data_IF_121094839538
#
_entry.id   IF_121094839538
#
_cell.length_a   1.000
_cell.length_b   1.000
_cell.length_c   1.000
_cell.angle_alpha   90.00
_cell.angle_beta   90.00
_cell.angle_gamma   90.00
#
_symmetry.space_group_name_H-M   'P 1'
#
loop_
_entity.id
_entity.type
_entity.pdbx_description
1 polymer ?
#
# COMPACT_ATOMS: atom_id res chain seq x y z
N UNK A 1 8.59 -10.50 -27.68
CA UNK A 1 7.60 -10.58 -26.79
C UNK A 1 7.11 -9.77 -26.04
N UNK A 2 6.54 -8.83 -26.67
CA UNK A 2 5.66 -7.45 -25.45
C UNK A 2 5.97 -7.49 -24.01
N UNK A 3 5.93 -7.29 -23.35
CA UNK A 3 6.18 -7.17 -21.93
C UNK A 3 4.47 -5.78 -21.56
N UNK A 4 3.69 -7.04 -21.89
CA UNK A 4 2.38 -6.08 -21.31
C UNK A 4 2.34 -6.45 -19.60
N UNK A 5 2.08 -5.52 -18.87
CA UNK A 5 1.50 -5.00 -17.49
C UNK A 5 0.76 -5.31 -17.32
N UNK A 6 -0.25 -5.95 -16.35
CA UNK A 6 -1.38 -5.68 -15.67
C UNK A 6 -1.15 -5.61 -14.31
N UNK A 7 -1.94 -4.99 -13.51
CA UNK A 7 -1.32 -4.66 -12.19
C UNK A 7 -3.12 -4.03 -11.45
N UNK A 8 -3.55 -4.12 -10.39
CA UNK A 8 -4.66 -3.57 -9.79
C UNK A 8 -4.20 -2.04 -8.79
N UNK A 9 -5.05 -1.45 -8.55
CA UNK A 9 -5.00 -0.53 -7.75
C UNK A 9 -5.60 -0.50 -6.57
N UNK A 10 -5.84 -0.55 -5.50
CA UNK A 10 -6.58 -0.21 -4.48
C UNK A 10 -6.80 0.94 -3.83
N UNK A 11 -7.95 0.77 -3.35
CA UNK A 11 -7.53 2.25 -2.63
C UNK A 11 -9.16 2.14 -1.25
N UNK A 12 -8.23 2.74 0.22
CA UNK A 12 -8.95 2.15 1.57
C UNK A 12 -9.05 3.30 2.14
N UNK A 13 -10.49 3.69 2.87
CA UNK A 13 -10.90 4.98 3.71
C UNK A 13 -11.12 4.10 4.59
N UNK A 14 -10.25 4.15 5.86
CA UNK A 14 -10.10 3.15 7.15
C UNK A 14 -10.51 3.88 8.23
N UNK A 15 -10.31 5.03 8.21
CA UNK A 15 -10.06 6.28 9.20
C UNK A 15 -10.40 7.90 8.94
N UNK A 16 -10.67 8.29 10.09
CA UNK A 16 -10.72 9.51 9.92
C UNK A 16 -9.07 10.02 9.75
N UNK A 17 -8.38 9.73 10.84
CA UNK A 17 -6.80 10.04 10.51
C UNK A 17 -6.23 9.18 10.83
N UNK A 18 -4.72 8.95 10.64
CA UNK A 18 -3.57 8.13 11.14
C UNK A 18 -2.88 9.07 11.92
N UNK A 19 -2.02 8.35 12.57
CA UNK A 19 -1.29 8.33 13.79
C UNK A 19 0.31 7.98 12.52
N UNK A 20 0.63 8.89 12.33
CA UNK A 20 1.57 9.04 11.26
C UNK A 20 2.75 8.55 12.26
N UNK A 21 3.30 8.99 12.60
CA UNK A 21 4.27 8.47 13.80
C UNK A 21 4.50 7.04 13.81
N UNK A 22 3.19 6.42 14.33
CA UNK A 22 3.37 5.23 15.05
C UNK A 22 3.27 4.39 13.48
N UNK A 23 2.39 4.84 12.02
CA UNK A 23 2.37 3.68 11.18
C UNK A 23 3.57 4.22 10.46
N UNK A 24 4.56 5.09 10.45
CA UNK A 24 5.89 5.23 10.03
C UNK A 24 6.79 3.22 10.56
N UNK A 25 6.71 3.33 11.96
CA UNK A 25 7.39 2.83 12.91
C UNK A 25 6.71 1.36 12.27
N UNK A 26 5.65 1.07 11.90
CA UNK A 26 4.78 -0.48 11.76
C UNK A 26 5.27 -1.11 10.72
N UNK A 27 5.14 0.32 9.97
CA UNK A 27 5.14 0.05 8.00
C UNK A 27 6.59 -0.15 7.98
N UNK A 28 7.66 0.12 8.87
CA UNK A 28 8.93 -0.20 8.52
C UNK A 28 9.52 -1.59 8.82
N UNK A 29 8.62 -2.44 10.17
CA UNK A 29 8.76 -3.41 10.14
C UNK A 29 8.07 -4.48 8.90
N UNK A 30 6.68 -3.70 8.88
CA UNK A 30 6.07 -4.91 7.67
C UNK A 30 6.74 -4.81 6.24
N UNK A 31 7.74 -3.63 6.45
CA UNK A 31 8.27 -3.67 4.97
C UNK A 31 9.87 -3.58 4.58
N UNK A 32 10.10 -4.15 6.05
CA UNK A 32 11.50 -4.78 6.04
C UNK A 32 12.68 -2.96 6.10
N UNK A 33 12.30 -2.00 6.42
CA UNK A 33 12.79 -0.38 6.65
C UNK A 33 12.27 -0.02 5.41
N UNK A 34 12.02 -0.34 4.01
CA UNK A 34 11.25 0.22 2.97
C UNK A 34 10.00 1.37 3.35
N UNK A 35 10.15 1.98 4.19
CA UNK A 35 8.85 2.96 4.64
C UNK A 35 10.05 4.44 4.90
N UNK A 36 9.15 4.99 4.26
CA UNK A 36 9.61 6.79 4.34
C UNK A 36 8.35 7.81 4.00
N UNK A 37 8.68 9.06 4.26
CA UNK A 37 7.89 10.16 4.22
C UNK A 37 8.36 10.85 2.77
N UNK A 38 7.27 11.08 1.61
CA UNK A 38 7.28 11.58 1.14
C UNK A 38 6.47 13.24 0.73
N UNK A 39 6.06 13.68 -0.48
CA UNK A 39 5.66 14.75 -0.33
C UNK A 39 5.68 15.84 1.12
N UNK A 40 6.88 16.43 1.38
CA UNK A 40 7.11 17.79 2.40
C UNK A 40 7.13 16.82 3.45
N UNK A 41 6.79 15.69 4.06
CA UNK A 41 6.77 14.74 4.84
C UNK A 41 5.51 14.52 5.42
N UNK A 42 4.43 14.65 4.52
CA UNK A 42 3.26 14.30 4.57
C UNK A 42 2.32 12.92 4.19
N UNK A 43 3.32 12.25 3.26
CA UNK A 43 2.40 11.32 2.97
C UNK A 43 3.75 9.89 3.10
N UNK A 44 2.64 8.90 3.37
CA UNK A 44 4.01 7.81 4.07
C UNK A 44 4.52 6.45 2.97
N UNK A 45 5.25 6.37 1.77
CA UNK A 45 5.77 5.78 0.84
C UNK A 45 6.36 4.33 1.29
N UNK A 46 5.66 3.54 1.10
CA UNK A 46 6.21 1.81 1.14
C UNK A 46 5.91 0.84 -0.08
N UNK A 47 6.97 0.77 0.23
CA UNK A 47 7.33 -0.67 -0.96
C UNK A 47 7.97 -2.31 0.25
N UNK A 48 6.82 -2.97 -0.20
CA UNK A 48 6.09 -4.29 0.62
C UNK A 48 7.87 -5.06 0.85
N UNK A 49 7.95 -6.35 1.14
CA UNK A 49 9.38 -6.99 1.02
C UNK A 49 8.77 -7.64 0.06
N UNK A 50 9.73 -8.12 -0.61
CA UNK A 50 9.58 -9.61 -1.91
C UNK A 50 8.71 -10.61 -1.22
N UNK A 51 8.10 -11.42 -1.85
CA UNK A 51 7.22 -12.20 -1.45
C UNK A 51 7.76 -13.85 -1.94
N UNK A 52 8.95 -14.14 -1.48
CA UNK A 52 9.64 -15.39 -2.10
C UNK A 52 8.44 -16.34 -2.50
N UNK A 53 7.12 -16.45 -2.37
CA UNK A 53 5.87 -17.56 -2.41
C UNK A 53 5.32 -17.47 -3.72
N UNK A 54 5.60 -15.84 -4.19
CA UNK A 54 4.76 -15.90 -5.81
C UNK A 54 6.05 -14.76 -6.53
N UNK A 55 6.09 -16.47 -7.57
CA UNK A 55 7.37 -15.97 -8.90
C UNK A 55 7.08 -15.13 -9.52
N UNK A 56 5.39 -14.68 -10.00
CA UNK A 56 5.02 -13.46 -10.65
C UNK A 56 5.07 -12.27 -10.25
N UNK A 57 5.20 -11.98 -9.06
CA UNK A 57 5.36 -10.86 -8.37
C UNK A 57 6.82 -10.53 -8.35
N UNK A 58 7.74 -9.47 -9.66
CA UNK A 58 8.80 -8.86 -9.36
C UNK A 58 9.33 -8.38 -8.08
N UNK A 59 10.41 -8.76 -8.06
CA UNK A 59 11.37 -8.05 -6.83
C UNK A 59 11.39 -6.92 -6.86
N UNK A 60 10.22 -6.13 -5.83
CA UNK A 60 9.73 -4.65 -5.30
C UNK A 60 8.67 -4.42 -6.17
N UNK A 61 7.93 -5.24 -6.70
CA UNK A 61 6.61 -5.08 -7.12
C UNK A 61 5.87 -4.37 -5.84
N UNK A 62 4.58 -3.55 -6.20
CA UNK A 62 4.17 -3.25 -4.43
C UNK A 62 4.21 -1.66 -4.35
N UNK A 63 3.71 -0.93 -4.36
CA UNK A 63 3.73 0.65 -3.81
C UNK A 63 2.38 0.77 -2.77
N UNK A 64 2.66 1.61 -1.62
CA UNK A 64 1.93 1.48 -0.75
C UNK A 64 2.01 3.31 -0.33
N UNK A 65 0.65 3.80 -0.52
CA UNK A 65 0.57 5.12 -0.18
C UNK A 65 -0.29 5.44 1.45
N UNK A 66 0.28 5.85 2.10
CA UNK A 66 -0.46 6.06 3.43
C UNK A 66 -0.87 7.61 3.66
N UNK A 67 -2.46 8.08 3.54
CA UNK A 67 -2.44 10.08 3.88
C UNK A 67 -2.95 10.09 4.76
N UNK A 68 -2.48 11.32 5.61
CA UNK A 68 -3.10 11.32 7.18
C UNK A 68 -4.21 11.40 7.42
N UNK A 69 -4.81 11.47 6.59
CA UNK A 69 -6.26 11.56 6.58
C UNK A 69 -7.07 10.35 6.24
N UNK A 70 -6.50 9.15 6.71
CA UNK A 70 -7.25 7.69 6.72
C UNK A 70 -7.31 7.51 5.69
N UNK A 71 -6.44 7.59 4.25
CA UNK A 71 -6.73 6.92 2.56
C UNK A 71 -5.61 6.36 2.86
N UNK A 72 -5.46 4.80 2.14
CA UNK A 72 -4.46 3.95 1.58
C UNK A 72 -4.69 3.79 0.56
N UNK A 73 -3.49 4.06 -0.80
CA UNK A 73 -3.82 3.32 -1.80
C UNK A 73 -2.26 2.69 -2.03
N UNK A 74 -2.79 1.28 -2.68
CA UNK A 74 -1.99 0.11 -2.84
C UNK A 74 -1.48 -0.19 -4.71
N UNK A 75 -0.76 -0.06 -4.67
CA UNK A 75 -0.01 -0.34 -6.25
C UNK A 75 0.17 -1.67 -6.57
N UNK A 76 -0.08 -3.26 -7.14
CA UNK A 76 0.42 -4.20 -7.19
C UNK A 76 0.83 -5.43 -6.26
N UNK A 77 -0.28 -4.66 -5.21
CA UNK A 77 -0.16 -5.56 -3.92
C UNK A 77 -1.12 -6.82 -4.01
N UNK A 78 -0.56 -8.01 -3.50
CA UNK A 78 -1.21 -9.07 -3.28
C UNK A 78 -2.53 -9.08 -2.78
N UNK A 79 -3.51 -9.75 -2.53
CA UNK A 79 -4.98 -9.88 -1.60
C UNK A 79 -4.55 -9.98 -0.42
N UNK A 80 -3.36 -11.06 -0.34
CA UNK A 80 -2.64 -11.09 0.94
C UNK A 80 -1.71 -9.95 1.28
N UNK A 81 -1.35 -9.62 0.93
CA UNK A 81 -0.43 -7.98 0.99
C UNK A 81 -1.52 -7.00 2.10
N UNK A 82 -2.03 -7.01 1.19
CA UNK A 82 -3.28 -5.66 1.23
C UNK A 82 -4.27 -6.21 2.95
N UNK A 83 -4.42 -7.54 2.94
CA UNK A 83 -4.76 -7.87 4.17
C UNK A 83 -3.74 -7.84 5.53
N UNK A 84 -2.94 -8.31 5.28
CA UNK A 84 -1.64 -7.90 6.15
C UNK A 84 -1.47 -5.90 6.82
N UNK A 85 -1.39 -5.43 5.74
CA UNK A 85 -1.08 -4.13 5.64
C UNK A 85 -2.14 -3.64 6.38
N UNK A 86 -3.53 -4.00 5.95
CA UNK A 86 -4.78 -3.87 6.63
C UNK A 86 -4.24 -3.24 8.22
N UNK A 87 -4.34 -5.06 8.70
CA UNK A 87 -3.94 -5.15 10.13
C UNK A 87 -2.93 -4.22 10.80
N UNK A 88 -1.90 -4.40 10.19
CA UNK A 88 -0.94 -3.11 10.71
C UNK A 88 -1.42 -1.67 10.71
N UNK A 89 -1.79 -1.19 10.03
CA UNK A 89 -2.84 -0.33 10.02
C UNK A 89 -3.58 0.28 10.92
N UNK A 90 -4.75 -0.82 10.99
CA UNK A 90 -5.64 -1.06 12.05
C UNK A 90 -5.30 -0.23 13.45
N UNK A 91 -3.86 -0.50 13.77
CA UNK A 91 -3.10 -0.12 15.66
C UNK A 91 -3.20 1.83 15.28
N UNK A 92 -2.76 2.16 14.24
CA UNK A 92 -2.55 3.56 13.73
C UNK A 92 -3.76 4.35 13.92
N UNK A 93 -4.72 3.84 13.48
CA UNK A 93 -6.39 4.67 13.26
C UNK A 93 -6.18 5.29 14.11
N UNK A 94 -6.92 6.56 13.82
CA UNK A 94 -7.99 7.75 15.04
C UNK A 94 -9.00 7.77 14.45
N UNK A 95 -9.90 7.45 15.07
CA UNK A 95 -11.34 7.26 14.83
C UNK A 95 -11.90 6.45 13.36
N UNK A 96 -11.16 4.86 13.56
CA UNK A 96 -11.25 4.06 12.73
C UNK A 96 -12.72 3.69 12.26
N UNK A 97 -13.34 3.58 10.96
CA UNK A 97 -14.43 3.11 9.93
C UNK A 97 -14.74 1.80 10.42
N UNK A 98 -16.06 1.46 10.94
CA UNK A 98 -16.71 0.19 11.07
C UNK A 98 -16.49 -0.53 10.01
N UNK A 99 -16.79 -0.16 8.96
CA UNK A 99 -16.99 -0.15 7.42
C UNK A 99 -15.90 0.60 6.77
N UNK A 100 -14.57 -0.41 6.14
CA UNK A 100 -14.06 1.17 5.33
C UNK A 100 -14.76 0.92 3.89
N UNK A 101 -14.26 2.03 3.34
CA UNK A 101 -14.99 2.19 1.78
C UNK A 101 -13.87 1.75 1.08
N UNK A 102 -13.89 1.24 -0.20
CA UNK A 102 -13.16 0.52 -0.69
C UNK A 102 -13.56 0.70 -2.05
N UNK A 103 -12.19 1.51 -3.22
CA UNK A 103 -12.51 1.47 -4.82
C UNK A 103 -11.23 0.19 -5.35
N UNK A 104 -11.84 -0.26 -5.98
CA UNK A 104 -10.87 -1.15 -6.85
C UNK A 104 -10.51 -0.51 -8.50
N UNK A 105 -9.33 -0.51 -9.11
CA UNK A 105 -8.92 -0.11 -10.58
C UNK A 105 -8.43 -1.17 -11.07
N UNK A 106 -8.04 -1.06 -11.94
CA UNK A 106 -7.04 -2.19 -12.72
C UNK A 106 -6.56 -1.09 -13.67
N UNK A 107 -4.84 -1.13 -14.37
CA UNK A 107 -4.14 -0.32 -15.39
C UNK A 107 -2.99 -1.87 -16.37
N UNK A 108 -2.65 -0.99 -17.12
CA UNK A 108 -2.19 -2.02 -18.02
C UNK A 108 -0.90 -0.66 -18.25
N UNK A 109 0.24 -0.87 -18.38
CA UNK A 109 1.42 -0.48 -18.87
C UNK A 109 1.82 -1.61 -19.90
N UNK A 110 3.02 -0.79 -20.93
CA UNK A 110 3.76 -1.55 -21.88
C UNK A 110 3.80 -0.76 -23.18
N UNK A 111 4.72 -1.15 -23.96
CA UNK A 111 4.87 -0.10 -25.43
C UNK A 111 3.98 -0.18 -25.71
N UNK A 112 3.01 0.83 -25.99
CA UNK A 112 2.20 1.10 -26.89
C UNK A 112 2.27 1.59 -28.28
N UNK A 113 2.50 0.65 -29.50
CA UNK A 113 2.62 1.02 -30.83
C UNK A 113 2.11 -0.19 -31.52
#
# INVERSE_FOLDING_TARGET
>A
VTNQFKGKIKTYCTAEEYNMTHAVRRLRVWSGGKASFVDDGRVLHVQPKPNDADPGTRDGEGNVFVFPYGVVVCWGLSDEQDAELLTVLKFCEKQSYVDPETDDFTYSYGDSY
#
